data_IF_177663496157
#
_entry.id   IF_177663496157
#
_cell.length_a   1.000
_cell.length_b   1.000
_cell.length_c   1.000
_cell.angle_alpha   90.00
_cell.angle_beta   90.00
_cell.angle_gamma   90.00
#
_symmetry.space_group_name_H-M   'P 1'
#
loop_
_entity.id
_entity.type
_entity.pdbx_description
1 polymer ?
#
# COMPACT_ATOMS: atom_id res chain seq x y z
N UNK A 1 -100.27 -1.90 -16.21
CA UNK A 1 -99.22 -0.81 -17.32
C UNK A 1 -98.46 -0.45 -16.59
N UNK A 2 -97.46 -0.51 -16.61
CA UNK A 2 -96.29 -0.33 -15.69
C UNK A 2 -95.55 0.32 -16.49
N UNK A 3 -94.91 1.78 -16.47
CA UNK A 3 -94.50 2.78 -16.97
C UNK A 3 -92.80 2.71 -16.54
N UNK A 4 -91.80 2.14 -17.58
CA UNK A 4 -90.49 2.48 -16.80
C UNK A 4 -90.14 3.68 -17.09
N UNK A 5 -89.42 4.74 -16.12
CA UNK A 5 -88.79 5.68 -16.38
C UNK A 5 -87.35 6.00 -16.66
N UNK A 6 -86.76 5.87 -17.76
CA UNK A 6 -85.63 5.94 -18.36
C UNK A 6 -84.76 7.27 -17.66
N UNK A 7 -83.86 6.82 -16.43
CA UNK A 7 -82.82 7.62 -16.56
C UNK A 7 -81.76 8.34 -16.85
N UNK A 8 -81.34 8.73 -17.56
CA UNK A 8 -79.75 8.86 -18.39
C UNK A 8 -78.56 8.90 -17.52
N UNK A 9 -77.75 7.82 -18.15
CA UNK A 9 -76.52 7.96 -17.59
C UNK A 9 -75.50 8.91 -18.40
N UNK A 10 -75.14 9.91 -17.09
CA UNK A 10 -73.68 10.48 -17.38
C UNK A 10 -72.59 9.77 -17.71
N UNK A 11 -72.35 9.58 -18.76
CA UNK A 11 -70.87 9.58 -19.25
C UNK A 11 -69.57 10.25 -18.70
N UNK A 12 -68.95 9.64 -17.71
CA UNK A 12 -68.06 10.56 -17.68
C UNK A 12 -66.86 10.16 -18.06
N UNK A 13 -66.51 11.04 -19.57
CA UNK A 13 -64.98 10.64 -19.54
C UNK A 13 -63.91 10.89 -18.53
N UNK A 14 -63.46 10.11 -18.42
CA UNK A 14 -61.64 10.37 -17.63
C UNK A 14 -61.01 11.00 -18.84
N UNK A 15 -60.70 11.78 -18.82
CA UNK A 15 -59.50 12.38 -19.44
C UNK A 15 -58.21 11.89 -18.96
N UNK A 16 -57.24 10.02 -18.72
CA UNK A 16 -56.19 10.31 -18.34
C UNK A 16 -55.04 11.32 -19.30
N UNK A 17 -55.10 12.05 -18.49
CA UNK A 17 -53.31 13.41 -19.48
C UNK A 17 -52.34 12.06 -19.29
N UNK A 18 -51.25 11.59 -20.11
CA UNK A 18 -50.19 11.06 -20.10
C UNK A 18 -49.58 11.98 -19.88
N UNK A 19 -48.86 12.32 -18.72
CA UNK A 19 -47.65 13.26 -18.54
C UNK A 19 -46.68 12.27 -18.92
N UNK A 20 -46.23 12.44 -20.22
CA UNK A 20 -44.63 11.57 -20.60
C UNK A 20 -43.72 12.60 -19.76
N UNK A 21 -43.38 12.41 -18.51
CA UNK A 21 -41.75 13.34 -18.01
C UNK A 21 -40.70 12.48 -19.06
N UNK A 22 -40.68 13.41 -19.85
CA UNK A 22 -38.85 13.57 -20.19
C UNK A 22 -38.35 13.49 -19.36
N UNK A 23 -37.71 12.18 -18.75
CA UNK A 23 -36.28 12.41 -17.93
C UNK A 23 -35.24 12.13 -18.75
N UNK A 24 -34.86 13.44 -19.17
CA UNK A 24 -33.56 13.82 -19.30
C UNK A 24 -32.74 12.80 -18.84
N UNK A 25 -32.39 11.49 -19.67
CA UNK A 25 -31.12 10.55 -18.89
C UNK A 25 -30.09 11.64 -19.17
N UNK A 26 -29.37 12.12 -17.74
CA UNK A 26 -28.08 13.06 -18.08
C UNK A 26 -27.06 11.91 -18.47
N UNK A 27 -26.42 12.05 -19.94
CA UNK A 27 -25.25 11.12 -19.90
C UNK A 27 -24.72 11.65 -18.75
N UNK A 28 -24.37 10.60 -17.73
CA UNK A 28 -23.13 10.19 -16.54
C UNK A 28 -21.89 10.65 -17.51
N UNK A 29 -21.43 11.95 -16.84
CA UNK A 29 -20.04 12.27 -17.48
C UNK A 29 -19.15 11.00 -17.11
N UNK A 30 -18.84 10.10 -17.31
CA UNK A 30 -17.72 8.75 -16.78
C UNK A 30 -16.80 9.83 -15.97
N UNK A 31 -16.64 9.76 -15.11
CA UNK A 31 -15.27 10.54 -14.62
C UNK A 31 -14.19 9.96 -14.74
N UNK A 32 -13.46 10.28 -15.49
CA UNK A 32 -12.23 9.66 -15.66
C UNK A 32 -11.42 9.63 -14.50
N UNK A 33 -11.08 7.98 -14.41
CA UNK A 33 -9.91 7.73 -12.94
C UNK A 33 -8.93 8.77 -13.02
N UNK A 34 -8.34 9.48 -12.74
CA UNK A 34 -7.48 10.41 -12.89
C UNK A 34 -5.56 9.56 -11.55
N UNK A 35 -6.32 8.54 -11.17
CA UNK A 35 -5.04 8.45 -10.71
C UNK A 35 -4.38 6.92 -11.48
N UNK A 36 -4.67 6.84 -11.86
CA UNK A 36 -4.42 5.94 -13.50
C UNK A 36 -3.10 6.30 -13.92
N UNK A 37 -3.07 7.69 -14.00
CA UNK A 37 -1.69 8.57 -14.70
C UNK A 37 -0.71 8.75 -13.68
N UNK A 38 -0.95 9.04 -12.30
CA UNK A 38 0.53 8.78 -11.15
C UNK A 38 0.94 7.42 -11.26
N UNK A 39 2.29 7.70 -11.41
CA UNK A 39 3.54 6.80 -11.42
C UNK A 39 4.18 7.24 -10.42
N UNK A 40 4.26 6.50 -9.69
CA UNK A 40 4.94 6.83 -8.00
C UNK A 40 6.16 6.67 -8.39
N UNK A 41 7.14 5.76 -9.11
CA UNK A 41 8.16 6.09 -9.43
C UNK A 41 9.25 6.53 -10.00
N UNK A 42 8.17 7.96 -10.60
CA UNK A 42 8.55 9.04 -11.19
C UNK A 42 9.59 9.83 -10.40
N UNK A 43 11.14 10.02 -11.00
CA UNK A 43 12.29 10.50 -9.64
C UNK A 43 12.48 9.63 -8.76
N UNK A 44 12.41 8.16 -8.48
CA UNK A 44 12.91 7.43 -7.41
C UNK A 44 14.23 7.03 -8.02
N UNK A 45 14.93 7.62 -8.88
CA UNK A 45 15.83 7.05 -8.91
C UNK A 45 17.13 7.92 -9.33
N UNK A 46 18.49 8.46 -8.34
CA UNK A 46 19.06 8.75 -7.86
C UNK A 46 18.59 10.33 -6.97
N UNK A 47 17.41 10.36 -6.62
CA UNK A 47 16.60 11.01 -5.59
C UNK A 47 17.04 10.81 -4.48
N UNK A 48 17.94 11.93 -4.09
CA UNK A 48 18.28 11.32 -2.54
C UNK A 48 17.27 11.60 -1.26
N UNK A 49 16.28 12.53 -1.32
CA UNK A 49 15.89 13.12 -0.30
C UNK A 49 13.76 13.49 -0.16
N UNK A 50 13.02 13.28 -1.53
CA UNK A 50 11.82 13.12 -1.53
C UNK A 50 10.71 11.64 -2.20
N UNK A 51 11.44 11.25 -3.20
CA UNK A 51 11.12 10.23 -3.84
C UNK A 51 10.75 9.14 -3.32
N UNK A 52 9.96 8.36 -2.81
CA UNK A 52 9.53 6.89 -3.18
C UNK A 52 8.20 6.13 -3.58
N UNK A 53 7.97 5.23 -3.38
CA UNK A 53 6.82 4.85 -3.73
C UNK A 53 6.24 4.28 -2.50
N UNK A 54 5.43 5.11 -1.74
CA UNK A 54 4.55 4.71 -1.15
C UNK A 54 2.95 4.05 -1.52
N UNK A 55 3.01 3.43 -0.37
CA UNK A 55 1.51 3.09 -0.12
C UNK A 55 1.08 3.69 0.07
N UNK A 56 0.71 5.01 0.30
CA UNK A 56 0.33 6.28 1.19
C UNK A 56 -0.75 7.07 0.46
N UNK A 57 -1.42 7.14 1.67
CA UNK A 57 -2.59 8.42 1.04
C UNK A 57 -1.80 10.04 1.30
N UNK A 58 -2.35 10.83 -0.07
CA UNK A 58 -1.79 12.23 -0.22
C UNK A 58 -1.83 12.89 1.21
N UNK A 59 -0.70 13.40 1.69
CA UNK A 59 -0.69 14.37 2.82
C UNK A 59 -0.67 13.22 3.86
N UNK A 60 -0.95 11.94 4.03
CA UNK A 60 -0.85 11.11 5.26
C UNK A 60 0.18 11.56 5.98
N UNK A 61 0.22 10.94 7.55
CA UNK A 61 1.48 10.54 8.31
C UNK A 61 1.94 9.17 8.66
N UNK A 62 1.45 8.29 7.65
CA UNK A 62 1.71 6.94 7.61
C UNK A 62 2.27 6.26 6.21
N UNK A 63 3.11 6.39 6.20
CA UNK A 63 3.88 6.63 4.65
C UNK A 63 4.61 4.96 4.44
N UNK A 64 4.00 4.04 4.54
CA UNK A 64 5.08 2.34 4.48
C UNK A 64 5.02 2.65 3.12
N UNK A 65 6.45 2.33 2.69
CA UNK A 65 7.06 2.08 1.45
C UNK A 65 8.25 0.85 1.60
N UNK A 66 8.10 0.29 0.24
CA UNK A 66 10.13 -0.58 0.60
C UNK A 66 11.07 0.05 0.71
N UNK A 67 12.08 0.02 1.50
CA UNK A 67 13.20 0.37 1.52
C UNK A 67 14.49 -0.75 0.40
N UNK A 68 15.05 -0.23 -0.01
CA UNK A 68 16.02 -0.85 -0.55
C UNK A 68 17.26 -0.81 -0.42
N UNK A 69 17.63 0.92 0.13
CA UNK A 69 19.22 0.98 0.63
C UNK A 69 18.90 2.29 1.14
N UNK A 70 17.52 2.10 2.58
CA UNK A 70 17.62 3.43 3.33
C UNK A 70 18.98 2.33 4.69
N UNK A 71 19.55 1.31 4.73
CA UNK A 71 19.89 0.95 5.90
C UNK A 71 21.33 1.61 5.75
N UNK A 72 21.91 2.18 6.77
CA UNK A 72 23.16 3.30 6.90
C UNK A 72 24.09 2.21 6.67
N UNK A 73 24.14 1.15 6.34
CA UNK A 73 25.37 0.22 6.30
C UNK A 73 25.28 -0.01 4.50
N UNK A 74 24.58 0.96 3.93
CA UNK A 74 24.61 1.03 2.09
C UNK A 74 25.69 2.21 2.05
N UNK A 75 26.12 1.76 0.49
CA UNK A 75 27.65 2.27 0.10
C UNK A 75 27.28 3.83 -0.05
N UNK A 76 25.46 3.98 -0.24
CA UNK A 76 24.70 5.65 -0.48
C UNK A 76 23.64 5.99 0.60
N UNK A 77 24.63 5.88 1.70
CA UNK A 77 23.66 6.11 2.76
C UNK A 77 23.21 7.72 2.94
N UNK A 78 23.38 8.29 1.93
CA UNK A 78 22.97 9.35 1.41
C UNK A 78 21.66 9.31 1.09
N UNK A 79 20.98 8.29 0.70
CA UNK A 79 19.41 7.96 -0.05
C UNK A 79 18.79 8.06 0.92
N UNK A 80 18.22 8.99 1.98
CA UNK A 80 17.43 9.04 3.14
C UNK A 80 16.02 8.44 2.72
N UNK A 81 15.37 8.62 1.32
CA UNK A 81 14.56 8.26 1.19
C UNK A 81 14.07 6.51 1.45
N UNK A 82 15.08 5.76 1.50
CA UNK A 82 15.59 4.52 1.19
C UNK A 82 15.10 2.99 -0.11
N UNK A 83 14.65 4.05 -0.74
CA UNK A 83 14.29 3.34 -2.32
C UNK A 83 14.82 3.96 -3.37
N UNK A 84 15.56 3.48 -3.99
CA UNK A 84 15.87 3.26 -5.43
C UNK A 84 15.63 2.60 -6.38
N UNK A 85 15.00 3.42 -7.38
CA UNK A 85 14.41 2.11 -8.39
C UNK A 85 15.56 1.53 -9.53
N UNK A 86 16.78 1.92 -9.23
CA UNK A 86 18.15 0.98 -9.98
C UNK A 86 17.79 -0.13 -9.06
N UNK A 87 17.89 -0.36 -7.80
CA UNK A 87 18.19 -1.25 -6.79
C UNK A 87 17.00 -2.35 -7.21
N UNK A 88 17.58 -3.72 -6.81
CA UNK A 88 16.84 -4.99 -6.89
C UNK A 88 16.31 -5.90 -6.05
N UNK A 89 16.83 -5.74 -4.60
CA UNK A 89 16.50 -6.30 -3.43
C UNK A 89 16.06 -5.12 -2.62
N UNK A 90 15.01 -5.86 -1.76
CA UNK A 90 13.79 -4.80 -0.79
C UNK A 90 14.57 -5.10 0.66
N UNK A 91 15.13 -4.56 1.93
CA UNK A 91 15.35 -4.72 3.31
C UNK A 91 14.31 -4.94 4.26
N UNK A 92 13.30 -4.28 3.65
CA UNK A 92 12.04 -4.82 4.48
C UNK A 92 11.18 -3.26 4.48
N UNK A 93 10.14 -2.77 5.09
CA UNK A 93 8.52 -2.24 5.10
C UNK A 93 8.72 -1.13 5.94
N UNK A 94 9.63 -0.21 6.12
CA UNK A 94 9.37 0.95 6.95
C UNK A 94 7.62 1.94 7.19
N UNK A 95 7.56 2.23 8.11
CA UNK A 95 5.98 3.06 7.93
C UNK A 95 6.18 5.04 7.84
N UNK A 96 7.58 5.33 7.84
CA UNK A 96 7.73 6.52 7.87
C UNK A 96 8.99 7.12 6.50
N UNK A 97 8.42 7.67 5.82
CA UNK A 97 9.12 8.11 4.55
C UNK A 97 9.11 9.65 4.38
N UNK A 98 10.26 10.60 5.28
CA UNK A 98 9.97 11.43 4.21
C UNK A 98 11.39 12.02 4.26
N UNK A 99 12.07 12.75 4.22
CA UNK A 99 14.10 13.46 4.42
C UNK A 99 14.28 12.42 5.29
N UNK A 100 13.81 11.90 6.24
CA UNK A 100 14.36 10.91 6.58
C UNK A 100 13.68 9.48 6.31
N UNK A 101 13.94 7.85 7.11
CA UNK A 101 13.42 7.20 6.89
C UNK A 101 13.60 6.77 8.27
N UNK A 102 12.17 6.46 9.03
CA UNK A 102 12.08 5.93 10.44
C UNK A 102 11.23 4.85 10.37
N UNK A 103 10.85 4.75 12.22
CA UNK A 103 10.33 3.37 12.50
C UNK A 103 10.58 2.05 12.67
N UNK A 104 9.94 1.43 13.20
CA UNK A 104 10.26 -0.12 12.72
C UNK A 104 10.24 -0.93 11.46
N UNK A 105 11.12 -1.81 11.20
CA UNK A 105 11.47 -2.40 9.43
C UNK A 105 10.62 -3.28 9.90
N UNK A 106 9.40 -3.63 9.18
CA UNK A 106 8.67 -5.24 9.13
C UNK A 106 9.06 -5.95 7.80
N UNK A 107 9.72 -7.33 7.82
CA UNK A 107 10.08 -7.74 6.83
C UNK A 107 9.46 -9.43 7.00
N UNK A 108 9.21 -9.51 5.88
CA UNK A 108 8.49 -11.12 6.07
C UNK A 108 9.33 -11.81 5.11
N UNK A 109 9.48 -12.90 5.60
CA UNK A 109 10.73 -14.53 5.85
C UNK A 109 9.88 -15.45 5.99
N UNK A 110 10.69 -16.66 5.28
CA UNK A 110 10.83 -17.91 5.34
C UNK A 110 12.13 -18.66 5.66
N UNK A 111 11.96 -19.94 6.20
CA UNK A 111 13.30 -20.58 6.11
C UNK A 111 14.05 -20.34 7.50
N UNK A 112 15.61 -19.89 7.12
CA UNK A 112 16.56 -19.78 8.20
C UNK A 112 16.32 -17.79 8.64
N UNK A 113 16.13 -18.33 10.06
CA UNK A 113 16.24 -16.79 10.51
C UNK A 113 17.15 -16.22 10.01
N UNK A 114 17.38 -15.15 9.60
CA UNK A 114 18.52 -13.93 9.39
C UNK A 114 18.21 -12.46 10.07
N UNK A 115 19.16 -12.21 10.81
CA UNK A 115 18.92 -10.91 11.85
C UNK A 115 19.59 -9.21 11.49
N UNK A 116 20.21 -9.99 10.18
CA UNK A 116 21.08 -8.33 9.46
C UNK A 116 20.46 -7.90 8.34
N UNK A 117 19.83 -6.81 7.82
CA UNK A 117 19.28 -6.57 6.78
C UNK A 117 20.45 -6.91 5.43
N UNK A 118 21.98 -7.15 5.35
CA UNK A 118 22.74 -7.18 4.48
C UNK A 118 22.63 -6.16 3.62
N UNK A 119 23.46 -6.02 2.56
CA UNK A 119 23.58 -4.84 1.69
C UNK A 119 23.52 -5.30 0.21
N UNK A 120 23.41 -3.89 -0.39
CA UNK A 120 22.35 -3.65 -1.79
C UNK A 120 22.80 -4.94 -2.52
N UNK A 121 23.81 -4.68 -2.99
CA UNK A 121 24.78 -5.47 -3.70
C UNK A 121 25.66 -6.91 -2.76
N UNK A 122 24.81 -7.75 -2.01
CA UNK A 122 25.13 -8.24 -1.53
C UNK A 122 24.69 -9.40 -2.18
N UNK A 123 25.57 -10.27 -2.90
CA UNK A 123 24.75 -11.82 -3.75
C UNK A 123 25.42 -12.92 -2.65
N UNK A 124 25.93 -12.79 -1.64
CA UNK A 124 26.14 -13.89 -0.69
C UNK A 124 24.85 -14.12 -0.04
N UNK A 125 23.70 -13.69 -0.05
CA UNK A 125 22.63 -13.88 1.00
C UNK A 125 22.76 -14.47 2.35
N UNK A 126 23.68 -12.96 3.28
CA UNK A 126 23.90 -13.29 4.16
C UNK A 126 22.33 -12.63 5.34
N UNK A 127 22.40 -11.70 4.32
CA UNK A 127 21.05 -10.52 4.98
C UNK A 127 19.62 -11.35 5.04
N UNK A 128 18.73 -10.73 5.44
CA UNK A 128 17.56 -10.94 5.37
C UNK A 128 16.91 -10.10 4.14
N UNK A 129 16.87 -9.47 3.60
CA UNK A 129 16.79 -9.04 2.31
C UNK A 129 16.83 -9.47 1.28
N UNK A 130 15.51 -9.67 0.53
CA UNK A 130 15.30 -10.14 -0.76
C UNK A 130 15.30 -9.13 -2.18
N UNK A 131 15.87 -10.24 -3.11
CA UNK A 131 15.50 -9.72 -4.61
C UNK A 131 14.02 -9.64 -5.19
N UNK A 132 13.91 -8.76 -5.85
CA UNK A 132 12.67 -8.94 -6.77
C UNK A 132 12.82 -8.51 -8.28
N UNK A 133 11.70 -8.19 -8.93
CA UNK A 133 11.86 -8.20 -10.68
C UNK A 133 10.72 -7.01 -11.12
N UNK A 134 11.46 -6.14 -11.32
CA UNK A 134 10.32 -4.51 -11.42
C UNK A 134 9.24 -5.58 -12.23
N UNK A 135 9.00 -6.48 -13.20
CA UNK A 135 7.54 -6.67 -13.30
C UNK A 135 6.96 -7.44 -12.81
N UNK A 136 7.45 -7.79 -11.62
CA UNK A 136 6.42 -7.99 -10.59
C UNK A 136 5.70 -6.81 -9.24
N UNK A 137 6.35 -5.88 -9.40
CA UNK A 137 6.36 -4.72 -8.87
C UNK A 137 4.88 -3.67 -9.30
N UNK A 138 4.19 -3.69 -8.50
CA UNK A 138 3.01 -2.96 -8.78
C UNK A 138 2.91 -1.33 -7.77
N UNK A 139 3.17 -0.20 -8.39
CA UNK A 139 3.06 0.93 -7.53
C UNK A 139 2.14 1.67 -8.18
N UNK A 140 0.77 2.51 -7.45
CA UNK A 140 -0.32 3.16 -8.06
C UNK A 140 -0.32 4.23 -6.62
N UNK A 141 -1.18 5.08 -7.07
CA UNK A 141 -1.73 6.26 -6.02
C UNK A 141 -2.22 5.30 -4.67
N UNK A 142 -1.81 4.99 -4.02
CA UNK A 142 -2.04 4.65 -2.83
C UNK A 142 -1.69 3.29 -2.58
N UNK A 143 -1.05 3.05 -3.17
CA UNK A 143 -1.13 1.28 -3.21
C UNK A 143 0.54 0.78 -3.68
N UNK A 144 0.87 -0.14 -3.28
CA UNK A 144 2.27 -1.11 -3.48
C UNK A 144 2.15 -2.19 -3.18
N UNK A 145 3.09 -2.98 -4.50
CA UNK A 145 2.73 -4.36 -4.12
C UNK A 145 4.25 -4.98 -4.99
N UNK A 146 4.98 -6.04 -3.98
CA UNK A 146 5.83 -6.88 -4.86
C UNK A 146 6.10 -7.97 -4.83
N UNK A 147 6.86 -8.95 -5.42
CA UNK A 147 7.00 -10.02 -4.95
C UNK A 147 8.78 -10.03 -4.15
N UNK A 148 8.82 -10.97 -3.07
CA UNK A 148 10.38 -11.02 -2.82
C UNK A 148 10.48 -12.38 -2.84
N UNK A 149 11.59 -12.83 -4.18
CA UNK A 149 11.10 -13.63 -4.92
C UNK A 149 12.36 -14.90 -4.15
N UNK A 150 13.26 -14.08 -3.12
CA UNK A 150 14.09 -15.32 -1.91
C UNK A 150 13.00 -15.80 -1.30
N UNK A 151 11.78 -15.13 -0.68
CA UNK A 151 10.74 -15.75 0.26
C UNK A 151 9.58 -16.39 -0.54
N UNK A 152 9.96 -16.11 -2.08
CA UNK A 152 7.88 -16.06 -2.76
C UNK A 152 7.13 -15.54 -2.25
N UNK A 153 6.91 -14.55 -0.71
CA UNK A 153 6.56 -13.76 -0.80
C UNK A 153 5.67 -12.47 -1.41
N UNK A 154 4.08 -12.40 -1.74
CA UNK A 154 3.54 -10.94 -2.21
C UNK A 154 3.36 -10.34 -0.79
N UNK A 155 4.31 -9.30 -0.88
CA UNK A 155 3.98 -7.53 0.13
C UNK A 155 2.71 -6.62 -0.71
N UNK A 156 2.43 -6.37 0.37
CA UNK A 156 1.35 -5.45 0.17
C UNK A 156 1.14 -3.61 1.04
N UNK A 157 1.36 -2.90 0.22
CA UNK A 157 1.24 -2.07 1.33
C UNK A 157 -0.29 -1.23 0.92
N UNK A 158 -0.66 -0.04 2.16
CA UNK A 158 -1.65 0.99 1.83
C UNK A 158 -1.62 1.67 3.05
N UNK A 159 -2.49 2.86 2.76
CA UNK A 159 -2.56 3.37 3.91
C UNK A 159 -3.77 4.04 4.36
N UNK A 160 -4.28 4.40 5.66
CA UNK A 160 -5.23 5.24 6.17
C UNK A 160 -3.75 6.52 6.35
N UNK A 161 -4.55 8.18 6.56
CA UNK A 161 -4.14 9.38 7.21
C UNK A 161 -3.02 8.65 7.97
N UNK A 162 -3.22 7.72 9.22
CA UNK A 162 -2.47 7.95 10.71
C UNK A 162 -2.33 6.02 10.54
N UNK A 163 -2.36 5.61 9.88
CA UNK A 163 -2.38 3.74 9.65
C UNK A 163 -1.75 3.30 8.80
N UNK A 164 -0.74 2.45 9.12
CA UNK A 164 -0.62 1.76 7.68
C UNK A 164 -0.94 0.65 7.69
N UNK A 165 -1.00 -0.41 6.66
CA UNK A 165 -1.56 -1.40 6.33
C UNK A 165 -0.95 -2.68 5.38
N UNK A 166 -0.21 -3.30 6.23
CA UNK A 166 0.83 -4.39 5.14
C UNK A 166 0.02 -5.89 5.45
N UNK A 167 -0.09 -6.18 3.94
CA UNK A 167 -0.40 -7.60 3.76
C UNK A 167 0.58 -8.84 3.18
N UNK A 168 1.04 -9.71 3.68
CA UNK A 168 2.24 -10.51 3.62
C UNK A 168 1.03 -11.84 2.89
N UNK A 169 1.16 -12.10 1.90
CA UNK A 169 0.83 -13.73 0.88
C UNK A 169 2.12 -14.66 0.65
N UNK A 170 2.47 -15.51 2.62
CA UNK A 170 3.40 -16.15 2.58
C UNK A 170 3.16 -17.70 1.15
N UNK A 171 4.23 -18.47 1.05
CA UNK A 171 3.95 -19.91 0.44
C UNK A 171 3.33 -20.71 1.36
N UNK A 172 2.41 -21.78 0.83
CA UNK A 172 2.22 -22.99 1.41
C UNK A 172 3.43 -23.97 1.95
N UNK A 173 3.29 -24.25 3.61
CA UNK A 173 4.07 -25.33 3.59
C UNK A 173 5.80 -24.76 4.65
N UNK A 174 5.81 -23.36 4.52
CA UNK A 174 6.74 -23.08 4.79
C UNK A 174 6.98 -22.16 6.63
N UNK A 175 7.48 -22.28 7.32
CA UNK A 175 8.05 -21.60 8.13
C UNK A 175 7.46 -20.13 8.30
N UNK A 176 6.46 -19.52 8.04
CA UNK A 176 5.82 -17.90 7.91
C UNK A 176 6.63 -17.37 9.07
N UNK A 177 7.41 -15.88 9.35
CA UNK A 177 7.77 -15.09 10.06
C UNK A 177 7.19 -13.36 9.68
N UNK A 178 7.35 -12.98 10.41
CA UNK A 178 7.50 -11.41 10.10
C UNK A 178 8.52 -10.75 11.34
N UNK A 179 9.84 -10.68 10.86
CA UNK A 179 10.89 -9.42 11.41
C UNK A 179 10.76 -8.63 11.82
N UNK A 180 10.28 -8.15 13.22
CA UNK A 180 10.66 -6.41 13.13
C UNK A 180 12.00 -6.22 13.72
N UNK A 181 12.47 -5.53 12.90
CA UNK A 181 14.12 -5.34 12.88
C UNK A 181 13.58 -4.15 13.69
N UNK A 182 14.00 -3.54 14.81
CA UNK A 182 14.52 -2.76 15.74
C UNK A 182 15.53 -2.61 15.96
N UNK A 183 16.78 -3.14 15.17
CA UNK A 183 18.02 -2.27 15.85
C UNK A 183 18.03 -1.18 14.28
N UNK A 184 17.64 -1.76 12.61
CA UNK A 184 18.00 -1.46 11.71
C UNK A 184 18.04 0.00 11.98
N UNK A 185 19.32 0.44 11.21
CA UNK A 185 19.51 2.08 11.25
C UNK A 185 18.78 2.25 9.86
N UNK A 186 18.04 3.13 9.45
CA UNK A 186 17.81 3.82 8.19
C UNK A 186 18.15 5.48 8.52
N UNK A 187 18.38 5.70 7.15
CA UNK A 187 18.80 6.88 6.42
C UNK A 187 20.08 7.66 7.43
N UNK A 188 19.56 8.95 7.89
CA UNK A 188 20.54 9.13 9.69
C UNK A 188 20.44 9.23 11.03
N UNK A 189 19.50 7.93 11.08
CA UNK A 189 19.12 8.02 12.46
C UNK A 189 20.39 7.37 13.30
N UNK A 190 20.93 7.80 14.15
CA UNK A 190 21.29 7.27 15.49
C UNK A 190 21.14 5.78 15.74
N UNK A 191 22.10 5.23 16.75
CA UNK A 191 21.96 3.64 17.30
C UNK A 191 20.93 3.91 17.54
N UNK A 192 19.94 2.91 17.86
CA UNK A 192 19.15 2.61 18.63
C UNK A 192 19.89 2.23 20.37
N UNK A 193 19.55 2.78 21.31
CA UNK A 193 19.77 2.74 22.31
C UNK A 193 19.27 2.06 23.52
N UNK A 194 17.47 2.03 23.30
CA UNK A 194 17.00 1.03 24.20
C UNK A 194 15.90 0.98 23.28
N UNK A 195 15.19 -0.21 23.61
CA UNK A 195 13.64 -0.71 22.77
C UNK A 195 13.25 -1.80 23.61
N UNK A 196 11.75 -1.78 23.82
CA UNK A 196 11.21 -2.54 24.41
C UNK A 196 10.35 -3.13 23.42
N UNK A 197 9.74 -4.52 23.40
CA UNK A 197 8.92 -4.93 22.29
C UNK A 197 7.71 -5.81 23.25
N UNK A 198 6.69 -5.65 23.49
CA UNK A 198 5.57 -6.10 24.54
C UNK A 198 4.51 -6.97 23.70
N UNK A 199 4.15 -8.35 23.98
CA UNK A 199 2.69 -8.62 23.68
C UNK A 199 1.74 -8.93 24.26
N UNK A 200 0.40 -8.56 23.84
CA UNK A 200 -0.70 -8.44 24.34
C UNK A 200 -1.30 -8.88 24.85
N UNK A 201 -2.34 -9.58 25.19
CA UNK A 201 -3.34 -10.59 25.33
C UNK A 201 -4.01 -10.56 24.11
N UNK A 202 -4.39 -9.75 23.48
CA UNK A 202 -5.10 -9.20 22.52
C UNK A 202 -4.25 -9.70 21.36
N UNK A 203 -3.39 -9.93 21.15
CA UNK A 203 -2.76 -10.26 19.92
C UNK A 203 -1.53 -9.09 19.48
N UNK A 204 -2.32 -7.46 20.02
CA UNK A 204 -1.32 -6.18 19.39
C UNK A 204 0.24 -6.35 19.92
N UNK A 205 1.28 -5.70 19.53
CA UNK A 205 2.43 -5.95 19.76
C UNK A 205 2.51 -4.29 19.68
N UNK A 206 3.41 -3.65 20.91
CA UNK A 206 3.78 -2.42 21.50
C UNK A 206 4.89 -2.40 22.21
N UNK A 207 5.63 -1.45 21.97
CA UNK A 207 6.59 -1.00 22.14
C UNK A 207 7.49 0.80 21.95
#
# INVERSE_FOLDING_TARGET
MRKYSMKPVCFLLFLCGVFTSCVTQGKKVQQEELSQYVEPRIGTAHCRWFHFTPGAMPFGMAKPAPSTNGHIGNKSGWEATGYDYRDQSVEGFPCLHEFQIGGIVLMPTTGSLKTIPGAVDDSTGIGYRSRFDRADEIATAGYYSVLLKDYSIRAELTATPRVAIQRYTFPAGEDSRILFDIGNRQGESGAVRDAEITFTEDGRIEG
#
